data_IF_243489819424
#
_entry.id   IF_243489819424
#
_cell.length_a   1.000
_cell.length_b   1.000
_cell.length_c   1.000
_cell.angle_alpha   90.00
_cell.angle_beta   90.00
_cell.angle_gamma   90.00
#
_symmetry.space_group_name_H-M   'P 1'
#
loop_
_entity.id
_entity.type
_entity.pdbx_description
1 polymer ?
#
# COMPACT_ATOMS: atom_id res chain seq x y z
N UNK A 1 4.62 -11.58 8.25
CA UNK A 1 5.74 -11.96 8.41
C UNK A 1 6.38 -12.48 9.57
N UNK A 2 7.61 -13.28 9.49
CA UNK A 2 7.95 -13.86 10.47
C UNK A 2 9.29 -13.03 11.28
N UNK A 3 8.69 -13.15 12.29
CA UNK A 3 10.12 -12.35 13.63
C UNK A 3 11.11 -12.24 13.17
N UNK A 4 11.79 -13.64 12.09
CA UNK A 4 13.12 -13.44 12.18
C UNK A 4 13.53 -12.31 10.58
N UNK A 5 12.66 -12.58 9.80
CA UNK A 5 12.60 -11.52 8.53
C UNK A 5 12.75 -9.86 8.99
N UNK A 6 11.79 -9.48 9.90
CA UNK A 6 11.23 -7.93 10.70
C UNK A 6 12.94 -7.87 11.18
N UNK A 7 13.66 -8.97 11.73
CA UNK A 7 14.84 -8.15 12.33
C UNK A 7 15.77 -8.05 11.60
N UNK A 8 15.77 -8.78 10.58
CA UNK A 8 17.48 -8.96 9.24
C UNK A 8 16.78 -7.46 8.48
N UNK A 9 15.53 -7.18 8.79
CA UNK A 9 14.78 -5.77 7.23
C UNK A 9 15.13 -4.60 8.59
N UNK A 10 15.30 -4.58 9.95
CA UNK A 10 15.41 -3.69 10.71
C UNK A 10 16.95 -3.60 10.53
N UNK A 11 18.17 -3.98 11.00
CA UNK A 11 19.38 -4.23 10.86
C UNK A 11 19.64 -3.14 9.50
N UNK A 12 19.25 -3.40 8.36
CA UNK A 12 19.64 -3.10 7.30
C UNK A 12 19.27 -1.86 7.10
N UNK A 13 18.41 -1.49 7.77
CA UNK A 13 17.48 -0.07 7.40
C UNK A 13 18.32 0.75 8.28
N UNK A 14 18.61 0.13 9.51
CA UNK A 14 18.94 0.93 10.39
C UNK A 14 20.86 1.47 10.20
N UNK A 15 20.51 0.95 9.34
CA UNK A 15 22.53 1.22 8.77
C UNK A 15 22.01 2.52 7.72
N UNK A 16 20.90 3.25 7.07
CA UNK A 16 20.82 4.37 6.65
C UNK A 16 20.36 5.79 7.87
N UNK A 17 21.44 6.76 7.56
CA UNK A 17 21.18 7.80 8.09
C UNK A 17 19.71 8.35 8.19
N UNK A 18 19.18 8.50 7.14
CA UNK A 18 17.58 9.27 6.80
C UNK A 18 16.73 8.28 7.11
N UNK A 19 17.03 7.15 7.47
CA UNK A 19 15.93 6.14 7.71
C UNK A 19 15.84 5.33 9.14
N UNK A 20 17.19 6.27 10.29
CA UNK A 20 17.10 5.82 11.54
C UNK A 20 15.89 6.71 12.77
N UNK A 21 14.99 6.99 12.00
CA UNK A 21 14.13 7.84 12.32
C UNK A 21 12.39 7.34 12.12
N UNK A 22 12.32 6.68 11.26
CA UNK A 22 11.03 6.11 10.41
C UNK A 22 10.90 4.71 11.77
N UNK A 23 9.43 4.74 11.97
CA UNK A 23 8.78 4.21 12.66
C UNK A 23 8.80 2.52 11.50
N UNK A 24 9.23 1.52 12.27
CA UNK A 24 9.31 0.38 11.48
C UNK A 24 8.03 -0.41 11.28
N UNK A 25 7.09 -0.30 13.25
CA UNK A 25 5.70 -0.62 12.51
C UNK A 25 4.88 0.38 11.81
N UNK A 26 4.74 1.29 11.27
CA UNK A 26 3.82 2.29 10.28
C UNK A 26 4.26 1.45 9.15
N UNK A 27 5.53 1.61 8.61
CA UNK A 27 6.09 1.28 7.24
C UNK A 27 5.75 -0.84 7.04
N UNK A 28 5.47 -1.46 8.05
CA UNK A 28 5.16 -2.37 8.48
C UNK A 28 3.78 -2.77 7.96
N UNK A 29 2.83 -2.01 8.77
CA UNK A 29 1.74 -1.82 8.11
C UNK A 29 0.98 -1.59 6.61
N UNK A 30 1.71 -0.34 6.16
CA UNK A 30 1.98 -0.05 5.20
C UNK A 30 2.14 -1.88 4.11
N UNK A 31 3.49 -2.03 4.15
CA UNK A 31 3.57 -2.85 3.65
C UNK A 31 2.29 -4.38 3.48
N UNK A 32 2.11 -4.84 4.51
CA UNK A 32 0.93 -5.47 5.22
C UNK A 32 -0.50 -4.97 4.08
N UNK A 33 -0.93 -3.91 4.52
CA UNK A 33 -2.12 -3.40 3.68
C UNK A 33 -1.49 -3.04 2.35
N UNK A 34 -0.82 -2.73 1.65
CA UNK A 34 -0.73 -3.07 0.29
C UNK A 34 -0.65 -4.30 -0.26
N UNK A 35 -0.01 -5.37 0.47
CA UNK A 35 -0.44 -6.88 0.20
C UNK A 35 -1.59 -7.06 0.04
N UNK A 36 -2.29 -6.56 0.90
CA UNK A 36 -3.74 -6.93 1.64
C UNK A 36 -4.58 -6.44 0.52
N UNK A 37 -4.41 -5.35 -0.09
CA UNK A 37 -4.96 -4.91 -1.36
C UNK A 37 -4.92 -5.38 -2.35
N UNK A 38 -3.71 -5.80 -2.97
CA UNK A 38 -3.21 -6.29 -3.82
C UNK A 38 -4.03 -7.22 -4.23
N UNK A 39 -3.72 -8.84 -2.93
CA UNK A 39 -4.73 -9.49 -3.55
C UNK A 39 -6.22 -9.25 -3.68
N UNK A 40 -6.72 -8.43 -2.76
CA UNK A 40 -8.07 -8.38 -2.84
C UNK A 40 -8.61 -7.72 -4.44
N UNK A 41 -8.03 -6.62 -4.82
CA UNK A 41 -8.11 -6.19 -6.43
C UNK A 41 -7.60 -7.19 -7.16
N UNK A 42 -6.91 -8.45 -7.14
CA UNK A 42 -6.49 -9.29 -8.33
C UNK A 42 -7.52 -9.77 -8.09
N UNK A 43 -8.33 -10.61 -6.91
CA UNK A 43 -9.67 -11.34 -6.82
C UNK A 43 -10.79 -10.32 -7.79
N UNK A 44 -11.16 -9.10 -7.05
CA UNK A 44 -12.22 -8.49 -7.21
C UNK A 44 -12.02 -8.23 -8.63
N UNK A 45 -10.84 -8.02 -9.79
CA UNK A 45 -10.88 -7.79 -11.22
C UNK A 45 -11.42 -9.44 -11.77
N UNK A 46 -11.65 -10.04 -11.45
CA UNK A 46 -11.83 -11.07 -12.16
C UNK A 46 -13.36 -11.45 -12.37
N UNK A 47 -13.97 -10.72 -11.38
CA UNK A 47 -16.10 -10.62 -11.13
C UNK A 47 -16.31 -10.08 -12.85
N UNK A 48 -15.13 -9.29 -13.57
CA UNK A 48 -15.77 -9.02 -14.65
C UNK A 48 -16.72 -7.77 -14.93
N UNK A 49 -16.72 -6.99 -13.90
CA UNK A 49 -17.78 -5.56 -13.44
C UNK A 49 -17.46 -4.44 -13.44
N UNK A 50 -17.64 -3.05 -13.65
CA UNK A 50 -17.39 -1.88 -14.42
C UNK A 50 -16.06 -1.70 -13.51
N UNK A 51 -15.90 -2.28 -12.69
CA UNK A 51 -14.89 -1.94 -11.45
C UNK A 51 -13.56 -2.61 -12.10
N UNK A 52 -13.51 -3.58 -12.41
CA UNK A 52 -12.18 -4.42 -12.88
C UNK A 52 -11.07 -4.25 -13.84
N UNK A 53 -11.19 -2.89 -14.49
CA UNK A 53 -9.97 -2.48 -14.90
C UNK A 53 -9.22 -1.17 -14.00
N UNK A 54 -10.06 -0.89 -12.92
CA UNK A 54 -9.66 -0.16 -11.89
C UNK A 54 -8.80 -0.73 -10.66
N UNK A 55 -9.62 -1.99 -10.36
CA UNK A 55 -9.06 -3.58 -9.46
C UNK A 55 -7.59 -3.75 -10.44
N UNK A 56 -7.04 -4.17 -11.39
CA UNK A 56 -6.22 -4.56 -11.63
C UNK A 56 -5.28 -3.21 -11.50
N UNK A 57 -5.33 -2.14 -12.03
CA UNK A 57 -4.07 -1.46 -11.69
C UNK A 57 -3.91 -0.94 -10.67
N UNK A 58 -4.79 -0.99 -9.86
CA UNK A 58 -4.59 -1.08 -8.29
C UNK A 58 -3.92 -2.15 -7.75
N UNK A 59 -4.23 -3.25 -7.99
CA UNK A 59 -3.40 -4.65 -7.52
C UNK A 59 -1.87 -4.05 -8.19
N UNK A 60 -1.53 -3.85 -9.20
CA UNK A 60 -0.37 -3.43 -9.56
C UNK A 60 0.43 -2.25 -9.04
N UNK A 61 -0.50 -1.40 -8.80
CA UNK A 61 0.05 -0.09 -7.81
C UNK A 61 0.51 -0.56 -6.59
N UNK A 62 -0.28 -1.22 -5.42
CA UNK A 62 -0.20 -1.90 -4.55
C UNK A 62 1.30 -2.97 -4.23
N UNK A 63 1.29 -3.59 -5.28
CA UNK A 63 2.51 -4.44 -5.29
C UNK A 63 3.44 -4.06 -5.68
N UNK A 64 3.58 -2.50 -6.37
CA UNK A 64 4.83 -2.16 -7.18
C UNK A 64 4.98 -1.11 -5.30
N UNK A 65 4.22 -0.78 -4.62
CA UNK A 65 4.93 -0.12 -3.85
C UNK A 65 5.17 -0.62 -2.64
N UNK A 66 4.36 -2.35 -2.07
CA UNK A 66 4.77 -2.99 -1.42
C UNK A 66 6.89 -3.60 -1.35
N UNK A 67 6.68 -3.58 -2.75
CA UNK A 67 7.99 -4.03 -3.46
C UNK A 67 9.00 -2.80 -3.19
N UNK A 68 8.39 -1.51 -3.26
CA UNK A 68 9.49 -0.59 -3.19
C UNK A 68 9.71 0.05 -1.37
N UNK A 69 8.79 -0.27 -1.16
CA UNK A 69 8.91 -0.61 1.28
C UNK A 69 10.46 -1.27 1.07
N UNK A 70 10.42 -2.51 0.68
CA UNK A 70 11.36 -3.61 0.79
C UNK A 70 12.58 -3.44 0.49
N UNK A 71 12.81 -2.14 -0.03
CA UNK A 71 13.78 -2.31 -0.89
C UNK A 71 14.31 -0.77 -1.11
N UNK A 72 14.14 0.25 0.24
CA UNK A 72 14.42 1.93 0.09
C UNK A 72 15.83 2.53 -0.17
N UNK A 73 16.56 2.22 -0.05
CA UNK A 73 18.26 2.20 -0.05
C UNK A 73 18.36 2.91 -1.53
N UNK A 74 17.28 2.40 -2.40
CA UNK A 74 17.76 2.99 -3.44
C UNK A 74 16.37 4.04 -4.08
N UNK A 75 15.95 5.14 -2.97
CA UNK A 75 15.15 6.21 -3.06
C UNK A 75 14.90 7.14 -2.39
N UNK A 76 15.17 8.01 -2.75
CA UNK A 76 14.97 10.10 -2.21
C UNK A 76 13.68 9.59 -1.40
N UNK A 77 13.75 10.80 -0.19
CA UNK A 77 12.40 10.79 0.43
C UNK A 77 11.05 11.05 -0.52
N UNK A 78 11.57 12.29 -1.89
CA UNK A 78 11.05 13.10 -2.96
C UNK A 78 10.29 11.69 -3.47
N UNK A 79 10.81 10.68 -3.91
CA UNK A 79 10.86 9.70 -4.80
C UNK A 79 9.70 8.89 -4.25
N UNK A 80 10.20 8.34 -3.06
CA UNK A 80 8.97 7.64 -1.55
C UNK A 80 7.31 8.29 -1.78
N UNK A 81 7.22 9.59 -1.41
CA UNK A 81 6.49 10.13 -1.25
C UNK A 81 5.60 10.43 -2.54
N UNK A 82 6.41 10.26 -3.79
CA UNK A 82 5.31 10.65 -5.03
C UNK A 82 5.00 9.13 -5.71
N UNK A 83 5.44 7.89 -4.62
CA UNK A 83 4.88 6.73 -5.29
C UNK A 83 3.47 6.38 -3.91
N UNK A 84 3.89 7.32 -3.03
CA UNK A 84 2.69 6.93 -1.81
C UNK A 84 1.46 7.52 -2.28
N UNK A 85 1.70 9.13 -2.88
CA UNK A 85 0.65 9.89 -3.68
C UNK A 85 0.04 8.73 -4.74
N UNK A 86 0.77 7.98 -6.05
CA UNK A 86 0.30 7.52 -6.80
C UNK A 86 -0.52 6.26 -6.50
N UNK A 87 0.29 5.81 -5.33
CA UNK A 87 -0.59 4.52 -4.83
C UNK A 87 -2.18 4.71 -3.66
N UNK A 88 -2.25 5.86 -2.90
CA UNK A 88 -3.11 6.90 -2.79
C UNK A 88 -4.56 7.42 -3.63
N UNK A 89 -4.20 7.63 -4.55
CA UNK A 89 -5.04 8.17 -5.97
C UNK A 89 -5.52 7.04 -6.22
N UNK A 90 -4.54 5.38 -6.58
CA UNK A 90 -5.10 4.32 -7.23
C UNK A 90 -6.23 3.71 -6.47
N UNK A 91 -5.77 3.71 -4.87
CA UNK A 91 -6.81 2.99 -4.36
C UNK A 91 -7.69 3.84 -3.82
N UNK A 92 -8.13 5.08 -3.88
CA UNK A 92 -9.39 5.93 -3.62
C UNK A 92 -10.13 5.87 -5.00
N UNK A 93 -9.51 5.53 -5.90
CA UNK A 93 -10.15 5.44 -7.67
C UNK A 93 -10.63 3.75 -7.31
N UNK A 94 -10.06 2.94 -7.07
CA UNK A 94 -10.53 1.79 -6.79
C UNK A 94 -11.58 1.61 -5.51
N UNK A 95 -11.40 2.22 -4.66
CA UNK A 95 -12.69 2.04 -3.82
C UNK A 95 -13.98 2.39 -4.13
N UNK A 96 -13.95 3.42 -4.88
CA UNK A 96 -15.28 4.34 -6.02
C UNK A 96 -15.68 3.61 -5.96
N UNK A 97 -14.73 2.98 -7.27
CA UNK A 97 -15.56 1.75 -8.51
C UNK A 97 -16.01 0.66 -8.05
N UNK A 98 -15.34 0.20 -6.89
CA UNK A 98 -15.96 -0.99 -5.80
C UNK A 98 -17.13 -1.10 -5.13
N UNK A 99 -17.26 0.36 -4.81
CA UNK A 99 -17.76 0.59 -3.84
C UNK A 99 -19.40 0.79 -4.46
N UNK A 100 -20.02 1.50 -5.35
CA UNK A 100 -20.81 1.12 -6.59
C UNK A 100 -21.27 -0.04 -6.56
N UNK A 101 -20.97 -1.29 -6.29
CA UNK A 101 -21.17 -2.28 -6.35
C UNK A 101 -20.72 -3.64 -5.14
N UNK A 102 -20.81 -2.80 -3.93
CA UNK A 102 -20.77 -3.37 -2.47
C UNK A 102 -22.07 -3.86 -1.92
N UNK A 103 -23.29 -3.57 -2.06
CA UNK A 103 -24.53 -4.05 -2.04
C UNK A 103 -24.61 -5.71 -2.55
N UNK A 104 -24.66 -5.53 -3.77
CA UNK A 104 -24.83 -7.31 -4.41
C UNK A 104 -23.47 -7.83 -4.66
N UNK A 105 -22.55 -7.33 -4.22
CA UNK A 105 -20.77 -8.28 -4.05
C UNK A 105 -20.23 -8.02 -3.43
N UNK A 106 -20.27 -9.25 -2.07
CA UNK A 106 -19.06 -9.00 -0.89
C UNK A 106 -17.57 -9.19 -1.25
N UNK A 107 -17.59 -9.10 -2.99
CA UNK A 107 -15.72 -9.42 -3.16
C UNK A 107 -15.79 -7.52 -3.73
N UNK A 108 -16.84 -7.21 -3.90
CA UNK A 108 -16.54 -5.69 -3.84
C UNK A 108 -16.58 -5.22 -2.99
N UNK A 109 -17.86 -4.90 -1.48
CA UNK A 109 -17.35 -4.49 -0.49
C UNK A 109 -16.03 -4.87 0.16
N UNK A 110 -15.50 -5.88 0.33
CA UNK A 110 -13.82 -6.32 0.72
C UNK A 110 -12.88 -6.04 -0.32
N UNK A 111 -13.05 -5.42 -1.56
CA UNK A 111 -11.86 -4.65 -1.89
C UNK A 111 -12.17 -3.62 -2.10
N UNK A 112 -13.25 -2.54 -1.83
CA UNK A 112 -13.15 -1.30 -1.08
C UNK A 112 -12.43 -0.88 0.24
N UNK A 113 -13.35 -2.06 1.34
CA UNK A 113 -12.53 -2.06 2.28
C UNK A 113 -10.84 -2.25 2.20
N UNK A 114 -10.29 -3.14 2.13
CA UNK A 114 -8.96 -3.10 1.63
C UNK A 114 -8.56 -1.99 1.11
N UNK A 115 -8.78 -1.25 0.03
CA UNK A 115 -8.67 0.08 -0.59
C UNK A 115 -7.96 1.44 0.87
N UNK A 116 -9.38 1.05 1.04
CA UNK A 116 -9.40 2.07 2.22
C UNK A 116 -8.39 2.18 3.40
N UNK A 117 -7.88 0.82 3.94
CA UNK A 117 -6.72 0.27 4.29
C UNK A 117 -5.74 0.71 4.01
N UNK A 118 -5.81 0.42 2.50
CA UNK A 118 -4.47 0.67 1.94
C UNK A 118 -4.13 2.60 1.94
N UNK A 119 -5.00 2.88 1.33
CA UNK A 119 -4.64 4.34 1.43
C UNK A 119 -4.67 5.09 3.05
N UNK A 120 -5.09 4.57 4.05
CA UNK A 120 -4.89 5.10 5.40
C UNK A 120 -3.48 4.64 5.68
N UNK A 121 -2.65 3.46 4.99
CA UNK A 121 -1.54 3.14 5.85
C UNK A 121 -0.49 4.26 4.93
N UNK A 122 -0.92 4.41 3.90
CA UNK A 122 0.26 5.02 2.93
C UNK A 122 0.15 6.88 3.53
N UNK A 123 -0.95 7.04 3.53
CA UNK A 123 -0.92 8.21 4.61
C UNK A 123 -0.35 8.48 5.95
N UNK A 124 -0.46 7.33 6.35
CA UNK A 124 0.51 6.94 7.70
C UNK A 124 2.04 7.47 7.43
N UNK A 125 2.50 6.77 6.47
CA UNK A 125 3.86 6.58 6.25
C UNK A 125 3.88 8.23 5.46
N UNK A 126 3.50 8.62 4.88
CA UNK A 126 3.76 10.50 4.42
C UNK A 126 3.64 11.10 5.40
N UNK A 127 2.88 11.32 6.18
CA UNK A 127 2.52 11.70 7.60
C UNK A 127 3.85 11.44 8.44
N UNK A 128 4.55 10.40 8.76
CA UNK A 128 5.43 9.84 9.39
C UNK A 128 7.15 10.72 8.96
N UNK A 129 6.73 10.61 7.64
CA UNK A 129 8.10 11.38 6.74
C UNK A 129 8.37 12.74 6.75
N UNK A 130 6.73 13.58 7.05
CA UNK A 130 7.00 15.14 6.81
C UNK A 130 7.70 15.35 8.24
N UNK A 131 7.12 14.81 9.15
CA UNK A 131 7.69 14.72 10.57
C UNK A 131 8.90 14.30 10.76
N UNK A 132 9.63 14.12 10.19
CA UNK A 132 10.87 13.58 10.21
C UNK A 132 11.93 14.56 9.32
N UNK A 133 11.14 15.36 8.24
CA UNK A 133 11.90 16.46 7.13
C UNK A 133 11.98 17.75 8.19
#
# INVERSE_FOLDING_TARGET
>A
MDSMMMDMMSKDMMSMPDMATMDMSVLQACMDACSACEQACTVCSTQLMSCAPACMNCADMCNTMMRAMMRMQGMSPAVLMSMLDACIAMCQLCMDECMEHADHSEVCKMCAQSCQACMDACMAVKDMMMKTA
#
